data_IF_188535091922
#
_entry.id   IF_188535091922
#
_cell.length_a   1.000
_cell.length_b   1.000
_cell.length_c   1.000
_cell.angle_alpha   90.00
_cell.angle_beta   90.00
_cell.angle_gamma   90.00
#
_symmetry.space_group_name_H-M   'P 1'
#
loop_
_entity.id
_entity.type
_entity.pdbx_description
1 polymer ?
#
# COMPACT_ATOMS: atom_id res chain seq x y z
N UNK A 1 9.85 34.37 -6.44
CA UNK A 1 9.66 33.38 -6.48
C UNK A 1 9.04 32.25 -5.81
N UNK A 2 8.52 31.42 -6.22
CA UNK A 2 8.01 30.66 -5.55
C UNK A 2 9.17 29.55 -4.93
N UNK A 3 8.80 29.43 -3.44
CA UNK A 3 9.53 28.84 -3.33
C UNK A 3 9.26 27.32 -3.85
N UNK A 4 10.22 26.11 -3.93
CA UNK A 4 9.81 24.53 -3.93
C UNK A 4 8.71 24.26 -2.55
N UNK A 5 7.93 23.04 -2.73
CA UNK A 5 6.83 22.75 -2.15
C UNK A 5 7.68 22.38 -0.77
N UNK A 6 7.44 22.44 0.23
CA UNK A 6 7.57 22.02 1.54
C UNK A 6 6.86 20.48 1.49
N UNK A 7 7.22 19.05 1.89
CA UNK A 7 5.92 18.04 2.44
C UNK A 7 6.16 17.54 3.39
N UNK A 8 4.82 17.33 4.02
CA UNK A 8 4.52 16.48 5.23
C UNK A 8 4.08 15.53 4.90
N UNK A 9 4.86 14.38 5.10
CA UNK A 9 4.41 12.74 5.02
C UNK A 9 4.14 12.13 6.48
N UNK A 10 2.80 12.01 6.53
CA UNK A 10 2.04 11.09 7.91
C UNK A 10 2.75 9.38 7.37
N UNK A 11 2.71 8.92 8.43
CA UNK A 11 3.13 7.50 7.93
C UNK A 11 4.41 7.56 7.42
N UNK A 12 4.76 8.48 7.88
CA UNK A 12 6.50 8.32 7.03
C UNK A 12 7.44 7.27 7.23
N UNK A 13 7.17 6.50 8.49
CA UNK A 13 8.56 5.48 8.43
C UNK A 13 7.87 4.18 8.52
N UNK A 14 6.75 4.56 7.91
CA UNK A 14 6.17 2.76 7.19
C UNK A 14 7.10 3.12 5.38
N UNK A 15 6.15 1.40 4.88
CA UNK A 15 6.57 1.28 3.69
C UNK A 15 6.74 2.34 2.36
N UNK A 16 5.19 2.72 2.63
CA UNK A 16 5.43 4.12 1.39
C UNK A 16 6.14 5.35 1.80
N UNK A 17 5.80 5.27 2.74
CA UNK A 17 6.58 7.12 3.76
C UNK A 17 8.24 6.57 3.24
N UNK A 18 8.78 5.87 3.32
CA UNK A 18 10.34 5.90 2.98
C UNK A 18 10.41 5.89 2.01
N UNK A 19 9.96 5.20 0.95
CA UNK A 19 9.95 5.42 -0.47
C UNK A 19 9.94 6.30 -1.21
N UNK A 20 8.13 7.56 -1.00
CA UNK A 20 8.02 8.41 -1.17
C UNK A 20 9.17 9.90 -0.47
N UNK A 21 9.72 9.57 0.58
CA UNK A 21 10.72 10.03 0.60
C UNK A 21 11.93 10.25 0.08
N UNK A 22 12.49 8.91 -0.41
CA UNK A 22 13.76 9.02 -0.79
C UNK A 22 13.16 9.68 -2.56
N UNK A 23 12.02 9.24 -2.89
CA UNK A 23 11.80 10.16 -4.01
C UNK A 23 11.47 11.73 -4.11
N UNK A 24 11.51 12.34 -3.02
CA UNK A 24 10.81 13.60 -2.59
C UNK A 24 12.63 14.06 -2.66
N UNK A 25 12.96 13.81 -1.81
CA UNK A 25 14.89 14.03 -1.51
C UNK A 25 15.49 14.06 -2.76
N UNK A 26 15.27 13.24 -3.88
CA UNK A 26 16.06 12.67 -5.27
C UNK A 26 15.61 14.04 -6.18
N UNK A 27 14.39 14.60 -5.82
CA UNK A 27 13.92 15.76 -6.44
C UNK A 27 14.18 16.94 -6.00
N UNK A 28 14.65 16.96 -4.91
CA UNK A 28 15.62 18.09 -4.05
C UNK A 28 14.90 19.03 -3.09
N UNK A 29 13.38 18.13 -2.82
CA UNK A 29 12.18 18.65 -2.29
C UNK A 29 12.93 18.65 -0.60
N UNK A 30 12.06 19.20 0.49
CA UNK A 30 12.24 18.90 1.42
C UNK A 30 11.58 18.21 2.00
N UNK A 31 11.47 17.74 3.39
CA UNK A 31 10.60 16.62 3.73
C UNK A 31 10.78 16.45 5.16
N UNK A 32 9.50 16.49 5.95
CA UNK A 32 9.04 16.54 7.03
C UNK A 32 8.52 14.98 7.06
N UNK A 33 8.70 14.06 8.03
CA UNK A 33 7.85 12.88 8.22
C UNK A 33 7.51 12.64 9.63
N UNK A 34 6.11 12.39 9.74
CA UNK A 34 5.42 12.65 11.22
C UNK A 34 4.54 10.92 11.27
N UNK A 35 5.56 9.62 12.12
CA UNK A 35 5.07 8.62 12.85
C UNK A 35 5.16 8.75 14.12
N UNK A 36 4.64 7.32 14.56
CA UNK A 36 4.38 6.51 15.65
C UNK A 36 5.67 6.18 16.17
N UNK A 37 6.47 5.14 14.48
CA UNK A 37 7.97 4.62 14.83
C UNK A 37 8.91 5.82 14.58
N UNK A 38 10.03 4.95 14.92
CA UNK A 38 11.27 5.65 14.61
C UNK A 38 11.53 5.32 13.39
N UNK A 39 11.87 6.65 12.33
CA UNK A 39 12.82 6.70 11.20
C UNK A 39 13.86 5.92 11.18
N UNK A 40 13.95 4.88 11.19
CA UNK A 40 15.42 4.19 11.42
C UNK A 40 16.07 3.83 9.90
N UNK A 41 16.22 5.19 9.22
CA UNK A 41 16.96 4.97 7.59
C UNK A 41 18.04 5.92 7.50
N UNK A 42 18.49 5.40 6.32
CA UNK A 42 20.04 6.29 6.16
C UNK A 42 19.54 7.55 5.82
N UNK A 43 18.43 7.80 5.57
CA UNK A 43 17.89 9.23 5.02
C UNK A 43 17.36 10.37 5.95
N UNK A 44 17.62 9.58 7.33
CA UNK A 44 17.14 10.27 8.47
C UNK A 44 17.72 11.97 8.90
N UNK A 45 19.04 12.09 8.54
CA UNK A 45 19.77 13.35 8.60
C UNK A 45 19.26 13.90 7.47
N UNK A 46 18.49 13.61 6.24
CA UNK A 46 18.05 14.56 5.66
C UNK A 46 16.56 15.03 5.70
N UNK A 47 16.11 14.50 6.32
CA UNK A 47 14.30 14.30 6.93
C UNK A 47 13.94 15.43 8.24
N UNK A 48 13.49 15.93 8.09
CA UNK A 48 12.76 16.59 9.80
C UNK A 48 11.97 15.98 10.29
N UNK A 49 12.30 15.12 11.54
CA UNK A 49 12.01 14.04 12.09
C UNK A 49 10.38 14.21 13.30
N UNK A 50 9.54 14.06 13.03
CA UNK A 50 8.68 14.35 14.31
C UNK A 50 7.81 13.02 15.34
N UNK A 51 8.54 12.13 15.89
CA UNK A 51 7.72 11.45 16.50
C UNK A 51 6.14 11.35 17.12
N UNK A 52 4.96 11.41 16.81
CA UNK A 52 4.05 11.85 17.32
C UNK A 52 3.02 10.43 16.49
N UNK A 53 1.94 10.72 17.30
CA UNK A 53 -0.02 10.02 16.83
C UNK A 53 -0.04 10.86 15.57
N UNK A 54 -0.89 10.59 14.88
CA UNK A 54 -1.60 11.50 13.61
C UNK A 54 -2.98 11.79 15.12
N UNK A 55 -3.33 11.16 15.65
CA UNK A 55 -4.70 11.34 16.64
C UNK A 55 -4.54 12.74 17.24
N UNK A 56 -3.19 13.13 18.08
CA UNK A 56 -2.47 13.78 18.33
C UNK A 56 -2.25 15.52 17.90
N UNK A 57 -3.27 16.49 17.95
CA UNK A 57 -3.40 17.55 17.25
C UNK A 57 -2.01 18.58 17.61
N UNK A 58 -1.29 18.42 18.76
CA UNK A 58 0.03 18.99 18.62
C UNK A 58 0.78 18.23 18.14
N UNK A 59 0.95 16.86 18.10
CA UNK A 59 1.92 16.29 16.98
C UNK A 59 1.76 16.89 15.62
N UNK A 60 0.58 16.61 15.44
CA UNK A 60 0.27 17.17 13.76
C UNK A 60 0.63 18.33 13.23
N UNK A 61 0.54 19.61 14.49
CA UNK A 61 0.97 21.00 14.50
C UNK A 61 1.98 21.26 14.46
N UNK A 62 3.27 20.53 15.25
CA UNK A 62 4.55 20.33 15.19
C UNK A 62 5.04 19.95 13.78
N UNK A 63 4.09 19.03 13.26
CA UNK A 63 4.95 18.32 11.94
C UNK A 63 4.64 19.18 10.83
N UNK A 64 3.35 19.95 10.85
CA UNK A 64 3.01 21.15 9.84
C UNK A 64 3.63 22.49 9.63
N UNK A 65 4.26 22.57 10.66
CA UNK A 65 5.34 23.98 10.52
C UNK A 65 5.89 23.72 9.18
N UNK A 66 5.49 24.73 8.14
CA UNK A 66 6.58 24.67 7.28
C UNK A 66 5.97 23.92 6.07
N UNK A 67 5.53 23.39 6.42
CA UNK A 67 4.58 22.88 4.83
C UNK A 67 3.47 22.87 4.37
N UNK A 68 4.00 22.79 3.07
CA UNK A 68 2.70 23.44 1.94
C UNK A 68 2.38 22.64 1.25
N UNK A 69 2.42 20.75 1.37
CA UNK A 69 1.88 19.96 0.55
C UNK A 69 2.08 19.13 1.82
N UNK A 70 0.95 18.32 2.12
CA UNK A 70 0.69 17.26 3.34
C UNK A 70 0.09 15.80 2.47
N UNK A 71 1.21 14.48 2.75
CA UNK A 71 0.82 13.53 1.79
C UNK A 71 0.53 12.51 3.52
N UNK A 72 -1.04 12.39 2.79
CA UNK A 72 -1.70 11.59 4.35
C UNK A 72 -1.57 10.08 4.29
N UNK A 73 -0.32 9.30 4.13
CA UNK A 73 0.08 7.61 4.30
C UNK A 73 -0.34 7.00 5.47
N UNK A 74 -0.44 7.90 6.93
CA UNK A 74 -0.64 6.99 8.20
C UNK A 74 -2.08 6.61 8.22
N UNK A 75 -1.69 5.14 8.28
CA UNK A 75 -2.97 4.24 8.45
C UNK A 75 -2.84 3.20 9.01
N UNK A 76 -3.94 2.85 9.85
CA UNK A 76 -4.04 1.15 10.90
C UNK A 76 -4.24 -0.06 9.85
N UNK A 77 -3.58 -1.00 9.80
CA UNK A 77 -3.53 -1.87 8.99
C UNK A 77 -4.86 -2.79 9.05
N UNK A 78 -5.21 -4.05 7.90
CA UNK A 78 -6.63 -4.36 8.04
C UNK A 78 -5.92 -5.70 9.32
N UNK A 79 -5.10 -5.81 10.18
CA UNK A 79 -4.80 -6.81 10.39
C UNK A 79 -4.77 -6.19 12.22
N UNK A 80 -4.99 -4.97 12.16
CA UNK A 80 -4.94 -4.27 13.78
C UNK A 80 -6.48 -4.74 14.11
N UNK A 81 -7.08 -4.66 15.77
CA UNK A 81 -8.15 -4.65 15.95
C UNK A 81 -9.18 -3.44 15.82
N UNK A 82 -10.49 -3.45 15.29
CA UNK A 82 -11.11 -2.81 14.09
C UNK A 82 -11.32 -1.07 14.99
N UNK A 83 -11.83 -1.47 16.11
CA UNK A 83 -10.97 0.10 17.53
C UNK A 83 -10.18 0.95 16.77
N UNK A 84 -9.00 0.26 16.82
CA UNK A 84 -8.11 0.71 16.49
C UNK A 84 -8.14 1.21 15.30
N UNK A 85 -8.48 1.08 14.17
CA UNK A 85 -8.59 1.01 12.73
C UNK A 85 -9.60 2.31 12.20
N UNK A 86 -10.67 2.02 13.14
CA UNK A 86 -11.52 3.39 13.15
C UNK A 86 -10.80 4.65 13.64
N UNK A 87 -10.41 4.76 14.81
CA UNK A 87 -9.96 5.20 15.41
C UNK A 87 -8.83 5.96 14.49
N UNK A 88 -7.06 5.65 14.04
CA UNK A 88 -6.42 5.75 13.49
C UNK A 88 -7.22 6.61 12.23
N UNK A 89 -7.45 5.91 11.26
CA UNK A 89 -8.19 6.01 9.96
C UNK A 89 -8.85 6.94 9.34
N UNK A 90 -10.20 7.24 10.67
CA UNK A 90 -10.96 8.20 10.73
C UNK A 90 -10.73 9.49 11.19
N UNK A 91 -10.42 9.18 13.09
CA UNK A 91 -10.36 10.67 13.97
C UNK A 91 -8.97 10.97 13.94
N UNK A 92 -7.87 10.27 13.23
CA UNK A 92 -6.28 10.88 12.93
C UNK A 92 -6.35 11.21 11.84
N UNK A 93 -6.93 10.67 10.56
CA UNK A 93 -7.62 11.97 9.53
C UNK A 93 -7.87 12.72 9.22
N UNK A 94 -9.26 13.06 10.34
CA UNK A 94 -9.76 14.20 10.55
C UNK A 94 -8.45 15.46 11.32
N UNK A 95 -7.96 14.85 12.49
CA UNK A 95 -7.26 15.22 13.12
C UNK A 95 -6.02 16.47 12.12
N UNK A 96 -5.67 15.46 11.00
CA UNK A 96 -4.27 15.82 10.21
C UNK A 96 -4.91 16.94 9.37
N UNK A 97 -6.39 16.36 8.61
CA UNK A 97 -7.09 17.50 7.57
C UNK A 97 -7.41 18.92 8.21
N UNK A 98 -8.14 18.84 9.29
CA UNK A 98 -8.12 19.77 9.97
C UNK A 98 -7.42 20.82 10.81
N UNK A 99 -5.94 20.87 10.70
CA UNK A 99 -4.80 21.24 11.22
C UNK A 99 -4.61 21.88 9.55
N UNK A 100 -4.42 20.90 8.88
CA UNK A 100 -4.17 21.28 7.49
C UNK A 100 -4.93 22.59 7.20
N UNK A 101 -5.66 22.25 7.12
CA UNK A 101 -6.79 23.47 6.22
C UNK A 101 -6.85 24.58 7.26
N UNK A 102 -6.48 24.40 8.92
CA UNK A 102 -6.66 25.59 9.77
C UNK A 102 -5.13 26.69 9.28
N UNK A 103 -4.48 25.83 8.89
CA UNK A 103 -2.83 26.48 8.61
C UNK A 103 -2.43 26.71 6.85
N UNK A 104 -3.51 26.89 6.29
CA UNK A 104 -4.03 26.97 4.97
C UNK A 104 -2.98 26.56 4.06
N UNK A 105 -2.47 24.68 4.31
CA UNK A 105 -2.32 24.24 3.29
C UNK A 105 -1.92 23.85 2.03
N UNK A 106 -1.56 23.85 0.79
CA UNK A 106 -1.79 24.32 -0.09
C UNK A 106 -2.61 23.07 -0.40
N UNK A 107 -1.98 22.04 -0.45
CA UNK A 107 -2.58 20.69 -1.06
C UNK A 107 -2.40 19.70 0.06
N UNK A 108 -3.53 18.88 0.12
CA UNK A 108 -3.48 17.59 0.93
C UNK A 108 -4.10 16.40 0.70
N UNK A 109 -2.53 15.67 -0.62
CA UNK A 109 -2.88 14.13 -1.17
C UNK A 109 -3.24 13.01 0.24
N UNK A 110 -4.35 12.59 -0.22
CA UNK A 110 -4.49 11.72 1.09
C UNK A 110 -4.44 10.35 -0.34
N UNK A 111 -3.82 9.26 0.59
CA UNK A 111 -3.67 7.91 0.23
C UNK A 111 -4.50 7.02 0.79
N UNK A 112 -5.86 6.62 -0.17
CA UNK A 112 -7.14 5.65 0.35
C UNK A 112 -6.58 4.48 -0.15
N UNK A 113 -7.44 3.62 -0.40
CA UNK A 113 -7.21 2.29 -1.06
C UNK A 113 -8.73 1.68 -2.15
N UNK A 114 -7.83 1.13 -2.61
CA UNK A 114 -9.18 0.18 -3.91
C UNK A 114 -9.87 -1.10 -2.74
N UNK A 115 -9.88 -0.73 -1.69
CA UNK A 115 -10.45 -1.51 -0.69
C UNK A 115 -11.81 -1.32 -0.65
N UNK A 116 -12.16 0.43 -0.51
CA UNK A 116 -12.91 1.00 -0.73
C UNK A 116 -14.53 0.62 -1.55
N UNK A 117 -13.96 -0.20 -2.50
CA UNK A 117 -15.24 -0.80 -3.58
C UNK A 117 -15.45 -2.22 -3.32
N UNK A 118 -14.76 -2.44 -2.25
CA UNK A 118 -14.94 -4.30 -0.98
C UNK A 118 -14.80 -5.42 -2.40
N UNK A 119 -16.39 -6.38 -2.41
CA UNK A 119 -16.29 -7.49 -3.56
C UNK A 119 -16.58 -6.30 -4.52
N UNK A 120 -16.55 -6.23 -5.27
CA UNK A 120 -16.80 -6.18 -6.95
C UNK A 120 -17.63 -7.54 -8.00
N UNK A 121 -18.82 -6.93 -8.79
CA UNK A 121 -19.42 -8.06 -9.49
C UNK A 121 -18.71 -7.56 -11.09
N UNK A 122 -18.05 -6.92 -11.07
CA UNK A 122 -17.06 -6.79 -12.53
C UNK A 122 -15.84 -5.86 -12.41
N UNK A 123 -15.27 -5.58 -13.59
CA UNK A 123 -13.62 -5.47 -13.67
C UNK A 123 -13.40 -4.33 -15.54
N UNK A 124 -12.73 -3.82 -15.65
CA UNK A 124 -12.10 -3.25 -14.36
C UNK A 124 -12.91 -1.99 -13.40
N UNK A 125 -12.79 -1.76 -12.33
CA UNK A 125 -13.47 -0.84 -11.87
C UNK A 125 -12.97 0.94 -11.83
N UNK A 126 -13.55 1.72 -11.87
CA UNK A 126 -13.98 3.29 -12.31
C UNK A 126 -14.26 3.53 -10.87
N UNK A 127 -13.47 5.03 -10.74
CA UNK A 127 -13.84 6.10 -9.34
C UNK A 127 -15.22 6.49 -9.52
N UNK A 128 -15.56 6.19 -10.06
CA UNK A 128 -17.83 6.64 -10.15
C UNK A 128 -17.85 5.17 -9.44
N UNK A 129 -17.57 4.02 -9.32
CA UNK A 129 -18.37 3.22 -8.86
C UNK A 129 -18.44 2.99 -7.10
N UNK A 130 -19.36 2.37 -7.04
CA UNK A 130 -19.89 2.19 -5.58
C UNK A 130 -19.43 2.13 -4.51
N UNK A 131 -18.80 2.85 -3.76
CA UNK A 131 -18.06 2.41 -2.15
C UNK A 131 -18.72 1.51 -1.62
N UNK A 132 -18.55 0.27 -1.32
CA UNK A 132 -18.66 -0.90 -0.41
C UNK A 132 -17.98 -1.37 -0.01
N UNK A 133 -17.25 -0.64 0.73
CA UNK A 133 -15.61 -0.86 1.57
C UNK A 133 -16.27 -2.18 2.66
N UNK A 134 -15.67 -3.70 2.92
CA UNK A 134 -15.93 -4.57 3.20
C UNK A 134 -14.79 -4.80 4.08
N UNK A 135 -15.35 -4.88 6.14
CA UNK A 135 -14.74 -5.37 7.00
C UNK A 135 -14.16 -3.87 7.52
N UNK A 136 -14.04 -3.30 8.73
CA UNK A 136 -13.39 -2.23 9.29
C UNK A 136 -12.47 -1.59 8.65
N UNK A 137 -11.71 -2.21 7.80
CA UNK A 137 -10.37 -1.35 6.98
C UNK A 137 -10.86 -0.86 5.86
N UNK A 138 -12.10 -1.34 4.74
CA UNK A 138 -12.69 -0.91 4.12
C UNK A 138 -13.36 0.02 4.49
N UNK A 139 -14.70 0.10 5.25
CA UNK A 139 -15.60 1.01 6.02
C UNK A 139 -14.82 1.98 6.40
N UNK A 140 -13.61 2.01 7.24
CA UNK A 140 -12.46 3.44 7.37
C UNK A 140 -12.08 4.19 6.48
N UNK A 141 -11.75 3.26 5.39
CA UNK A 141 -11.31 4.16 3.92
C UNK A 141 -12.34 4.81 3.36
N UNK A 142 -13.41 4.32 3.27
CA UNK A 142 -14.99 5.18 3.10
C UNK A 142 -14.79 6.21 3.69
N UNK A 143 -15.20 5.94 5.09
CA UNK A 143 -15.56 7.58 5.88
C UNK A 143 -14.29 8.26 5.73
N UNK A 144 -13.38 8.21 5.50
CA UNK A 144 -11.82 8.86 5.71
C UNK A 144 -12.13 9.61 4.15
N UNK A 145 -11.96 9.39 3.18
CA UNK A 145 -12.46 9.52 2.13
C UNK A 145 -13.86 10.67 1.99
N UNK A 146 -14.91 10.76 2.72
CA UNK A 146 -16.12 11.36 2.93
C UNK A 146 -15.33 12.47 3.63
N UNK A 147 -14.61 12.63 4.96
CA UNK A 147 -13.50 13.85 5.24
C UNK A 147 -12.97 14.41 4.12
N UNK A 148 -12.25 13.73 3.30
CA UNK A 148 -11.57 14.28 2.48
C UNK A 148 -12.35 14.86 1.17
N UNK A 149 -13.88 14.52 1.29
CA UNK A 149 -14.53 15.25 0.14
C UNK A 149 -15.19 16.08 0.38
N UNK A 150 -15.43 16.22 1.84
CA UNK A 150 -16.02 17.84 3.07
C UNK A 150 -15.19 18.93 2.79
N UNK A 151 -13.84 18.59 2.94
CA UNK A 151 -12.61 19.67 2.92
C UNK A 151 -12.35 20.01 1.54
N UNK A 152 -12.88 19.30 0.82
CA UNK A 152 -13.07 19.68 -1.41
C UNK A 152 -13.76 20.44 -1.04
N UNK A 153 -15.07 20.25 -0.79
CA UNK A 153 -16.25 21.28 -0.72
C UNK A 153 -16.02 22.59 -0.05
N UNK A 154 -15.03 22.71 0.78
CA UNK A 154 -14.79 24.03 1.40
C UNK A 154 -13.58 24.68 0.53
N UNK A 155 -12.78 24.12 -0.33
CA UNK A 155 -12.27 24.80 -1.59
C UNK A 155 -10.95 24.41 -1.01
N UNK A 156 -10.78 23.36 -0.25
CA UNK A 156 -8.83 22.77 -0.01
C UNK A 156 -9.09 21.85 -1.13
N UNK A 157 -7.51 21.92 -1.65
CA UNK A 157 -7.22 21.23 -2.88
C UNK A 157 -6.34 19.64 -2.32
N UNK A 158 -7.58 18.82 -2.33
CA UNK A 158 -7.59 17.45 -1.33
C UNK A 158 -7.81 16.29 -2.62
N UNK A 159 -6.58 15.74 -3.46
CA UNK A 159 -6.29 14.74 -4.14
C UNK A 159 -6.68 13.72 -3.52
N UNK A 160 -7.55 12.19 -3.61
CA UNK A 160 -7.42 11.19 -3.56
C UNK A 160 -7.38 10.21 -4.25
N UNK A 161 -5.79 9.06 -3.87
CA UNK A 161 -5.42 8.54 -4.61
C UNK A 161 -5.91 6.74 -4.10
N UNK A 162 -6.26 5.92 -5.27
CA UNK A 162 -7.14 5.15 -4.66
C UNK A 162 -5.54 3.46 -5.39
N UNK A 163 -4.34 3.61 -4.56
CA UNK A 163 -3.71 2.51 -4.94
C UNK A 163 -4.11 1.11 -5.00
N UNK A 164 -3.79 0.18 -6.30
CA UNK A 164 -3.94 -1.21 -5.87
C UNK A 164 -2.76 -1.62 -4.45
N UNK A 165 -2.61 -3.19 -4.67
CA UNK A 165 -2.17 -3.17 -4.11
C UNK A 165 -0.42 -3.27 -4.34
N UNK A 166 0.34 -2.23 -3.87
CA UNK A 166 1.53 -2.07 -3.91
C UNK A 166 2.88 -2.76 -3.25
N UNK A 167 3.51 -2.78 -4.42
CA UNK A 167 4.89 -3.74 -3.95
C UNK A 167 6.58 -3.05 -3.88
N UNK A 168 7.62 -3.14 -3.62
CA UNK A 168 8.43 -2.37 -4.19
C UNK A 168 9.36 -2.87 -3.07
N UNK A 169 10.82 -2.13 -2.93
CA UNK A 169 11.99 -2.32 -1.90
C UNK A 169 11.09 -1.68 -0.73
N UNK A 170 11.62 -2.56 0.66
CA UNK A 170 11.40 -2.44 1.54
C UNK A 170 9.90 -3.15 1.93
N UNK A 171 9.40 -3.99 1.64
CA UNK A 171 8.01 -4.43 1.26
C UNK A 171 7.81 -5.92 1.62
N UNK A 172 7.61 -6.42 3.18
CA UNK A 172 7.64 -8.07 3.38
C UNK A 172 6.54 -8.45 3.30
N UNK A 173 5.76 -8.36 4.19
CA UNK A 173 4.48 -9.00 4.61
C UNK A 173 4.17 -10.46 4.20
N UNK A 174 3.12 -10.45 3.28
CA UNK A 174 3.03 -11.55 2.54
C UNK A 174 3.64 -11.94 1.34
N UNK A 175 4.42 -11.11 0.72
CA UNK A 175 5.17 -11.49 -0.35
C UNK A 175 6.69 -12.15 0.16
N UNK A 176 7.32 -11.83 1.19
CA UNK A 176 8.36 -12.71 1.78
C UNK A 176 7.74 -14.18 2.11
N UNK A 177 6.61 -14.75 2.04
CA UNK A 177 6.72 -16.25 1.77
C UNK A 177 6.99 -16.50 0.28
N UNK A 178 6.45 -15.86 -0.52
CA UNK A 178 7.02 -16.14 -1.98
C UNK A 178 8.34 -16.27 -2.21
N UNK A 179 8.84 -15.10 -1.60
CA UNK A 179 10.45 -14.69 -1.65
C UNK A 179 10.96 -15.68 -0.94
N UNK A 180 11.09 -15.98 -0.26
CA UNK A 180 11.96 -17.22 1.03
C UNK A 180 11.97 -18.33 0.14
N UNK A 181 10.68 -18.62 -0.49
CA UNK A 181 10.32 -20.18 -0.83
C UNK A 181 11.24 -20.12 -2.16
N UNK A 182 11.15 -19.47 -2.79
CA UNK A 182 11.89 -19.02 -4.59
C UNK A 182 13.54 -18.91 -3.88
N UNK A 183 13.89 -18.18 -3.02
CA UNK A 183 15.45 -18.00 -3.05
C UNK A 183 15.70 -19.31 -2.40
N UNK A 184 15.54 -20.23 -1.64
CA UNK A 184 15.22 -21.78 -1.22
C UNK A 184 15.48 -22.70 -2.15
N UNK A 185 15.07 -22.22 -3.20
CA UNK A 185 14.65 -23.09 -4.54
C UNK A 185 13.40 -23.79 -4.31
N UNK A 186 12.25 -23.47 -3.84
CA UNK A 186 11.18 -24.11 -3.67
C UNK A 186 10.14 -23.92 -4.97
N UNK A 187 9.11 -24.76 -4.71
CA UNK A 187 7.70 -24.16 -5.82
C UNK A 187 6.97 -23.27 -4.73
N UNK A 188 5.59 -22.24 -5.55
CA UNK A 188 5.16 -21.98 -4.72
C UNK A 188 3.63 -22.71 -4.67
N UNK A 189 2.49 -22.95 -3.72
CA UNK A 189 1.32 -23.22 -3.77
C UNK A 189 0.36 -22.02 -4.05
N UNK A 190 -0.60 -22.11 -4.54
CA UNK A 190 -1.78 -20.87 -4.84
C UNK A 190 -2.75 -21.49 -4.47
N UNK A 191 -3.90 -20.57 -4.17
CA UNK A 191 -5.14 -21.35 -3.61
C UNK A 191 -6.05 -21.06 -5.02
N UNK A 192 -6.51 -21.95 -5.15
CA UNK A 192 -7.13 -22.05 -7.09
C UNK A 192 -6.46 -22.07 -8.21
N UNK A 193 -6.39 -21.93 -9.32
CA UNK A 193 -5.93 -21.99 -10.50
C UNK A 193 -4.75 -20.85 -10.66
N UNK A 194 -5.08 -20.06 -10.16
CA UNK A 194 -4.24 -18.91 -10.19
C UNK A 194 -4.61 -18.19 -11.89
N UNK A 195 -5.17 -18.54 -12.29
CA UNK A 195 -6.13 -17.85 -13.50
C UNK A 195 -6.75 -16.77 -13.62
N UNK A 196 -7.37 -16.10 -12.07
CA UNK A 196 -7.65 -14.62 -11.80
C UNK A 196 -6.50 -13.38 -12.26
N UNK A 197 -6.81 -12.61 -12.90
CA UNK A 197 -6.10 -11.23 -12.93
C UNK A 197 -5.93 -10.31 -11.44
N UNK A 198 -4.79 -10.45 -11.40
CA UNK A 198 -5.05 -9.52 -9.97
C UNK A 198 -3.94 -8.41 -10.04
N UNK A 199 -4.15 -7.15 -10.52
CA UNK A 199 -2.96 -5.97 -10.71
C UNK A 199 -2.58 -5.42 -8.98
N UNK A 200 -1.30 -5.63 -8.95
CA UNK A 200 -0.10 -4.49 -8.57
C UNK A 200 -0.39 -3.23 -9.14
N UNK A 201 0.76 -2.57 -7.66
CA UNK A 201 1.47 -1.38 -8.42
C UNK A 201 3.05 -1.34 -7.66
N UNK A 202 3.66 -0.85 -8.43
CA UNK A 202 4.96 -0.84 -7.80
C UNK A 202 4.89 0.34 -6.68
N UNK A 203 5.75 0.62 -6.02
CA UNK A 203 5.96 1.53 -5.16
C UNK A 203 6.50 3.12 -5.58
N UNK A 204 7.27 2.99 -6.59
CA UNK A 204 7.95 3.90 -7.70
C UNK A 204 6.79 5.01 -8.21
N UNK A 205 6.22 3.93 -8.99
CA UNK A 205 5.08 4.37 -9.53
C UNK A 205 3.91 5.61 -8.53
N UNK A 206 3.56 4.89 -7.87
CA UNK A 206 3.33 5.48 -6.92
C UNK A 206 3.51 6.76 -6.13
N UNK A 207 4.59 6.44 -5.93
CA UNK A 207 5.30 7.83 -5.54
C UNK A 207 4.82 8.81 -6.72
N UNK A 208 5.28 8.67 -7.98
CA UNK A 208 5.39 9.20 -8.91
C UNK A 208 3.54 9.80 -9.31
N UNK A 209 3.01 8.61 -8.84
CA UNK A 209 1.26 9.47 -8.83
C UNK A 209 1.20 10.33 -7.96
N UNK A 210 1.46 10.01 -6.80
CA UNK A 210 1.35 10.82 -5.48
C UNK A 210 1.87 12.58 -5.99
N UNK A 211 3.37 12.06 -6.66
CA UNK A 211 4.11 13.46 -7.10
C UNK A 211 3.20 14.67 -8.15
N UNK A 212 2.51 13.74 -8.88
CA UNK A 212 1.79 14.55 -9.92
C UNK A 212 0.40 14.95 -9.35
N UNK A 213 -0.51 14.26 -8.50
CA UNK A 213 -1.66 15.04 -7.82
C UNK A 213 -1.09 16.06 -6.96
N UNK A 214 0.39 16.10 -6.18
CA UNK A 214 0.83 16.91 -5.83
C UNK A 214 1.24 18.13 -6.31
N UNK A 215 1.71 18.57 -7.43
CA UNK A 215 2.61 18.99 -8.72
C UNK A 215 1.42 19.74 -9.46
N UNK A 216 0.59 18.95 -9.95
CA UNK A 216 -0.81 19.39 -11.58
C UNK A 216 -1.57 20.62 -10.63
N UNK A 217 -1.99 21.31 -11.78
CA UNK A 217 -2.83 22.48 -11.53
C UNK A 217 -4.02 21.98 -10.27
N UNK A 218 -4.45 22.99 -9.65
CA UNK A 218 -5.18 22.05 -8.16
C UNK A 218 -6.89 22.23 -8.52
N UNK A 219 -7.38 22.34 -10.11
CA UNK A 219 -8.86 22.65 -10.75
C UNK A 219 -8.57 20.66 -11.64
N UNK A 220 -7.48 19.78 -11.58
CA UNK A 220 -7.20 19.29 -12.18
C UNK A 220 -7.07 18.04 -11.20
N UNK A 221 -5.92 18.37 -10.68
CA UNK A 221 -5.40 17.41 -9.09
C UNK A 221 -6.76 17.31 -7.80
N UNK A 222 -8.26 18.14 -8.19
CA UNK A 222 -8.69 18.12 -6.85
C UNK A 222 -10.23 16.88 -7.12
N UNK A 223 -9.62 15.85 -7.39
CA UNK A 223 -10.18 14.89 -7.82
C UNK A 223 -9.81 13.31 -7.12
N UNK A 224 -10.25 12.11 -7.57
CA UNK A 224 -10.62 10.99 -7.31
C UNK A 224 -9.57 10.30 -8.38
N UNK A 225 -8.63 9.00 -7.78
CA UNK A 225 -8.03 8.51 -9.07
C UNK A 225 -7.31 7.14 -8.18
N UNK A 226 -7.94 6.07 -9.61
CA UNK A 226 -7.63 5.17 -9.22
C UNK A 226 -6.10 4.70 -9.61
N UNK A 227 -5.20 4.15 -9.02
CA UNK A 227 -3.76 3.68 -9.49
C UNK A 227 -3.57 2.41 -9.29
N UNK A 228 -2.38 1.78 -10.55
CA UNK A 228 -2.07 0.52 -10.47
C UNK A 228 -0.93 0.43 -11.97
N UNK A 229 -0.25 -1.31 -12.01
CA UNK A 229 0.08 -1.43 -12.79
C UNK A 229 -0.68 -1.23 -14.11
N UNK A 230 0.18 -1.14 -15.55
CA UNK A 230 -0.92 -0.80 -16.90
C UNK A 230 -0.69 -2.18 -17.34
N UNK A 231 0.33 -2.77 -16.60
CA UNK A 231 0.79 -4.06 -17.73
C UNK A 231 0.09 -5.71 -16.23
N UNK A 232 0.01 -6.64 -16.88
CA UNK A 232 -0.59 -7.29 -15.68
C UNK A 232 -1.05 -8.63 -16.38
N UNK A 233 -0.84 -9.84 -15.46
CA UNK A 233 -1.61 -10.79 -16.33
C UNK A 233 -1.76 -11.66 -15.11
N UNK A 234 -2.17 -13.24 -15.16
CA UNK A 234 -2.63 -13.86 -14.29
C UNK A 234 -1.68 -13.86 -13.02
N UNK A 235 -2.46 -13.97 -11.88
CA UNK A 235 -1.83 -14.38 -10.56
C UNK A 235 -0.49 -15.51 -10.50
N UNK A 236 -0.70 -16.40 -11.48
CA UNK A 236 -0.14 -17.66 -11.65
C UNK A 236 1.27 -17.01 -12.44
N UNK A 237 1.25 -16.46 -13.50
CA UNK A 237 2.30 -16.12 -14.57
C UNK A 237 3.07 -15.05 -14.00
N UNK A 238 2.37 -14.15 -13.01
CA UNK A 238 3.01 -12.95 -12.03
C UNK A 238 4.13 -13.37 -11.28
N UNK A 239 3.40 -14.26 -10.38
CA UNK A 239 4.43 -15.46 -9.41
C UNK A 239 5.36 -16.32 -10.33
N UNK A 240 5.19 -17.01 -11.13
CA UNK A 240 5.80 -18.03 -12.04
C UNK A 240 7.13 -16.89 -12.49
N UNK A 241 7.38 -15.21 -12.71
CA UNK A 241 8.48 -14.74 -13.36
C UNK A 241 9.49 -14.58 -12.28
N UNK A 242 8.84 -14.65 -10.90
CA UNK A 242 9.64 -14.64 -9.65
C UNK A 242 10.42 -16.02 -9.45
N UNK A 243 9.86 -17.23 -9.54
CA UNK A 243 10.70 -18.13 -9.70
C UNK A 243 11.39 -18.54 -10.95
N UNK A 244 11.01 -18.25 -11.94
CA UNK A 244 12.20 -18.44 -13.42
C UNK A 244 13.15 -17.82 -13.03
N UNK A 245 12.98 -15.93 -12.33
CA UNK A 245 13.94 -15.43 -12.08
C UNK A 245 15.24 -16.08 -10.99
N UNK A 246 14.25 -16.87 -9.70
CA UNK A 246 15.32 -17.72 -9.05
C UNK A 246 16.19 -18.78 -9.83
N UNK A 247 15.75 -19.14 -11.03
CA UNK A 247 16.84 -19.83 -11.59
C UNK A 247 16.29 -21.47 -11.10
N UNK A 248 15.58 -21.90 -10.17
CA UNK A 248 15.64 -22.86 -9.61
C UNK A 248 14.98 -24.05 -10.50
N UNK A 249 14.01 -23.28 -11.48
CA UNK A 249 13.23 -24.44 -12.76
C UNK A 249 12.37 -24.74 -11.61
N UNK A 250 11.14 -24.36 -11.11
CA UNK A 250 10.95 -24.73 -9.98
C UNK A 250 9.34 -23.78 -10.24
N UNK A 251 8.29 -24.44 -10.00
CA UNK A 251 6.98 -24.22 -10.56
C UNK A 251 5.44 -23.54 -9.59
N UNK A 252 4.85 -22.90 -10.11
CA UNK A 252 3.57 -22.26 -9.03
C UNK A 252 2.63 -23.79 -8.98
N UNK A 253 2.40 -23.69 -8.00
CA UNK A 253 1.04 -24.89 -8.02
C UNK A 253 -0.31 -24.66 -7.68
N UNK A 254 -1.39 -24.09 -8.31
CA UNK A 254 -2.55 -24.52 -7.94
C UNK A 254 -3.32 -25.89 -7.05
N UNK A 255 -4.27 -25.16 -6.18
CA UNK A 255 -4.63 -26.45 -5.41
C UNK A 255 -6.17 -26.03 -5.23
N UNK A 256 -6.94 -26.85 -5.56
CA UNK A 256 -8.53 -26.24 -5.55
C UNK A 256 -9.17 -25.29 -4.13
N UNK A 257 -9.26 -23.83 -4.94
CA UNK A 257 -9.51 -23.22 -3.79
C UNK A 257 -10.73 -23.71 -2.86
N UNK A 258 -12.07 -24.63 -2.69
CA UNK A 258 -12.85 -24.66 -2.25
C UNK A 258 -12.36 -25.70 -0.70
N UNK A 259 -11.60 -26.65 -0.99
CA UNK A 259 -11.39 -27.15 0.37
C UNK A 259 -10.17 -26.73 0.88
N UNK A 260 -9.37 -25.78 0.03
CA UNK A 260 -7.82 -25.00 0.88
C UNK A 260 -8.83 -23.87 1.52
N UNK A 261 -9.49 -23.28 1.61
CA UNK A 261 -10.30 -22.31 1.88
C UNK A 261 -10.99 -22.38 2.89
N UNK A 262 -11.66 -23.84 3.26
CA UNK A 262 -12.40 -24.54 4.06
C UNK A 262 -10.98 -25.01 5.23
N UNK A 263 -10.48 -25.39 4.82
CA UNK A 263 -8.79 -25.71 5.84
C UNK A 263 -8.49 -24.02 6.20
N UNK A 264 -8.28 -23.08 5.61
CA UNK A 264 -7.73 -22.15 6.30
C UNK A 264 -8.85 -21.32 7.46
N UNK A 265 -9.94 -21.65 7.43
CA UNK A 265 -10.86 -20.97 8.04
C UNK A 265 -10.87 -21.87 9.21
N UNK A 266 -10.95 -23.40 8.84
CA UNK A 266 -10.77 -23.92 10.71
C UNK A 266 -9.51 -23.62 11.16
N UNK A 267 -8.28 -23.22 10.51
CA UNK A 267 -7.05 -23.00 11.32
C UNK A 267 -7.06 -21.71 11.61
N UNK A 268 -7.88 -20.56 11.17
CA UNK A 268 -8.12 -19.30 11.33
C UNK A 268 -8.87 -19.22 13.31
N UNK A 269 -10.33 -20.08 13.10
CA UNK A 269 -11.16 -20.60 14.07
C UNK A 269 -9.61 -21.10 15.32
N UNK A 270 -8.69 -21.64 15.25
CA UNK A 270 -8.10 -22.49 15.62
C UNK A 270 -6.60 -21.37 16.20
N UNK A 271 -6.80 -20.09 15.32
CA UNK A 271 -5.61 -19.45 15.59
C UNK A 271 -4.19 -19.83 15.14
N UNK A 272 -4.52 -21.00 14.04
CA UNK A 272 -3.28 -21.57 12.95
C UNK A 272 -3.22 -21.15 11.95
N UNK A 273 -3.93 -20.42 11.46
CA UNK A 273 -4.12 -20.03 10.40
C UNK A 273 -2.69 -18.58 9.58
N UNK A 274 -1.75 -19.55 8.39
CA UNK A 274 -0.52 -18.73 8.27
C UNK A 274 -1.22 -17.08 7.66
N UNK A 275 -2.67 -17.16 7.09
CA UNK A 275 -3.11 -15.88 6.16
C UNK A 275 -4.38 -15.57 6.99
N UNK A 276 -4.78 -14.12 6.68
CA UNK A 276 -5.95 -13.84 7.43
C UNK A 276 -7.02 -13.47 6.43
N UNK A 277 -8.54 -13.91 6.47
CA UNK A 277 -9.81 -14.17 6.06
C UNK A 277 -9.61 -13.61 4.57
N UNK A 278 -9.51 -12.33 4.39
CA UNK A 278 -9.52 -11.47 2.93
C UNK A 278 -8.63 -12.16 2.16
N UNK A 279 -7.36 -12.42 2.43
CA UNK A 279 -6.40 -12.76 1.63
C UNK A 279 -6.86 -14.19 1.14
N UNK A 280 -7.12 -14.98 1.99
CA UNK A 280 -7.88 -16.50 1.02
C UNK A 280 -9.04 -16.26 0.96
N UNK A 281 -10.09 -15.40 0.88
CA UNK A 281 -11.22 -15.71 0.41
C UNK A 281 -11.40 -14.90 -0.64
N UNK A 282 -10.13 -14.03 -0.92
CA UNK A 282 -10.04 -13.51 -2.70
C UNK A 282 -9.00 -13.67 -3.54
N UNK A 283 -8.31 -14.49 -3.06
CA UNK A 283 -6.90 -15.20 -3.84
C UNK A 283 -6.97 -15.62 -4.91
N UNK A 284 -8.17 -16.31 -5.28
CA UNK A 284 -8.88 -16.75 -6.28
C UNK A 284 -9.75 -16.00 -7.89
N UNK A 285 -10.07 -14.33 -6.73
CA UNK A 285 -11.08 -13.92 -7.93
C UNK A 285 -10.42 -12.66 -8.53
N UNK A 286 -10.84 -12.15 -9.33
CA UNK A 286 -10.03 -10.80 -10.03
C UNK A 286 -9.99 -9.63 -9.54
N UNK A 287 -9.05 -9.27 -9.81
CA UNK A 287 -9.06 -7.42 -8.52
C UNK A 287 -8.62 -6.38 -9.75
N UNK A 288 -9.22 -5.67 -10.70
CA UNK A 288 -8.35 -4.97 -11.17
C UNK A 288 -9.46 -3.60 -11.23
N UNK A 289 -8.57 -2.25 -11.40
CA UNK A 289 -9.23 -1.10 -11.72
C UNK A 289 -8.44 -0.64 -13.24
N UNK A 290 -9.38 0.53 -13.79
CA UNK A 290 -9.12 1.25 -14.65
C UNK A 290 -7.87 2.36 -14.27
N UNK A 291 -7.45 2.85 -15.04
CA UNK A 291 -6.27 4.03 -14.82
C UNK A 291 -6.37 5.15 -15.63
N UNK A 292 -7.17 5.23 -16.73
CA UNK A 292 -7.21 5.59 -17.49
C UNK A 292 -7.72 7.38 -17.50
N UNK A 293 -8.01 7.26 -16.12
CA UNK A 293 -8.54 8.56 -16.14
C UNK A 293 -6.79 9.24 -15.02
N UNK A 294 -6.49 8.77 -14.20
CA UNK A 294 -5.03 9.28 -13.86
C UNK A 294 -3.91 9.29 -14.95
N UNK A 295 -4.24 8.52 -16.33
CA UNK A 295 -3.32 8.62 -17.42
C UNK A 295 -3.96 10.16 -17.75
N UNK A 296 -4.74 10.14 -18.24
CA UNK A 296 -5.47 11.26 -18.67
C UNK A 296 -5.27 13.00 -18.03
N UNK A 297 -5.43 12.64 -17.05
CA UNK A 297 -5.79 13.96 -16.10
C UNK A 297 -4.11 14.67 -15.38
N UNK A 298 -3.52 13.87 -15.32
CA UNK A 298 -2.16 13.60 -14.37
C UNK A 298 -1.22 13.70 -15.35
N UNK A 299 -1.36 12.80 -16.91
CA UNK A 299 -0.31 12.07 -17.51
C UNK A 299 0.34 11.20 -16.60
N UNK A 300 -0.14 10.46 -15.39
CA UNK A 300 0.01 9.03 -14.90
C UNK A 300 0.71 8.34 -15.83
N UNK A 301 1.99 7.87 -15.75
CA UNK A 301 2.44 6.83 -17.12
C UNK A 301 3.07 5.33 -15.78
N UNK A 302 2.55 4.93 -15.28
CA UNK A 302 3.37 3.55 -14.71
C UNK A 302 4.28 3.12 -15.61
N UNK A 303 5.33 2.87 -15.27
CA UNK A 303 6.63 2.17 -15.40
C UNK A 303 6.69 0.51 -15.02
N UNK A 304 6.30 0.20 -14.19
CA UNK A 304 6.68 -0.92 -13.91
C UNK A 304 5.32 -2.07 -14.10
N UNK A 305 5.31 -3.44 -14.99
CA UNK A 305 4.31 -4.79 -14.29
C UNK A 305 4.44 -4.85 -13.28
N UNK A 306 3.08 -5.61 -13.53
CA UNK A 306 3.63 -6.41 -12.03
C UNK A 306 5.11 -7.84 -12.42
N UNK A 307 5.23 -8.07 -12.60
CA UNK A 307 6.18 -9.09 -12.97
C UNK A 307 7.58 -8.28 -12.65
N UNK A 308 7.63 -6.95 -13.10
CA UNK A 308 8.70 -6.21 -13.07
C UNK A 308 9.18 -5.92 -11.09
N UNK A 309 7.63 -5.34 -10.98
CA UNK A 309 7.82 -4.70 -9.63
C UNK A 309 7.59 -5.83 -8.48
N UNK A 310 6.76 -7.40 -8.77
CA UNK A 310 7.58 -8.65 -8.06
C UNK A 310 9.01 -8.67 -8.14
N UNK A 311 9.38 -9.25 -9.03
CA UNK A 311 11.19 -9.29 -9.28
C UNK A 311 12.06 -8.41 -8.47
N UNK A 312 11.46 -6.76 -8.56
CA UNK A 312 12.54 -5.72 -8.37
C UNK A 312 12.15 -5.72 -6.48
N UNK A 313 11.33 -6.10 -6.00
CA UNK A 313 11.16 -6.39 -4.19
C UNK A 313 12.03 -7.46 -4.02
N UNK A 314 11.81 -8.98 -4.51
CA UNK A 314 12.38 -10.19 -4.41
C UNK A 314 14.33 -9.81 -4.65
N UNK A 315 15.02 -9.37 -5.71
CA UNK A 315 15.74 -8.31 -5.62
C UNK A 315 16.25 -7.67 -4.53
N UNK A 316 15.54 -6.64 -3.94
CA UNK A 316 16.04 -6.39 -3.19
C UNK A 316 15.55 -6.71 -1.57
N UNK A 317 14.90 -7.90 -1.61
CA UNK A 317 14.97 -9.29 -0.14
C UNK A 317 15.68 -9.99 -0.34
N UNK A 318 16.64 -10.50 -1.36
CA UNK A 318 17.54 -11.16 -1.63
C UNK A 318 18.96 -10.18 -0.66
N UNK A 319 18.92 -9.27 -0.76
CA UNK A 319 20.07 -7.99 -0.64
C UNK A 319 20.04 -7.72 1.17
N UNK A 320 19.07 -7.50 1.25
CA UNK A 320 18.28 -7.36 2.57
C UNK A 320 17.77 -8.71 4.08
N UNK A 321 17.93 -9.77 3.06
CA UNK A 321 17.39 -11.00 4.20
C UNK A 321 17.56 -10.76 5.47
N UNK A 322 19.15 -10.96 5.21
CA UNK A 322 20.07 -10.56 6.42
C UNK A 322 18.98 -9.96 8.00
N UNK A 323 18.48 -8.75 7.55
CA UNK A 323 18.09 -7.84 8.19
C UNK A 323 17.00 -8.37 9.00
N UNK A 324 16.16 -9.32 8.28
CA UNK A 324 14.73 -9.48 8.70
C UNK A 324 15.16 -11.06 9.66
N UNK A 325 16.28 -11.71 9.32
CA UNK A 325 16.35 -12.95 10.07
C UNK A 325 15.91 -13.26 11.36
N UNK A 326 15.08 -14.08 11.78
CA UNK A 326 14.23 -14.28 13.07
C UNK A 326 13.19 -13.34 13.81
N UNK A 327 12.91 -12.31 12.31
CA UNK A 327 11.66 -11.28 13.00
C UNK A 327 10.99 -11.88 12.31
N UNK A 328 9.39 -11.48 12.78
CA UNK A 328 7.99 -11.65 12.56
C UNK A 328 7.29 -10.70 12.74
N UNK A 329 6.17 -10.48 12.19
CA UNK A 329 5.21 -9.68 12.27
C UNK A 329 3.68 -9.55 11.55
N UNK A 330 2.80 -8.42 11.75
CA UNK A 330 1.71 -8.41 11.05
C UNK A 330 1.83 -7.14 9.99
N UNK A 331 3.07 -6.04 10.34
CA UNK A 331 3.28 -5.21 9.62
C UNK A 331 3.80 -5.21 8.05
N UNK A 332 3.77 -4.38 7.17
CA UNK A 332 4.42 -4.51 5.80
C UNK A 332 6.10 -4.90 6.04
N UNK A 333 6.71 -4.12 6.75
CA UNK A 333 8.42 -4.11 7.51
C UNK A 333 8.77 -5.49 7.64
N UNK A 334 8.00 -6.37 8.01
CA UNK A 334 8.79 -7.42 8.39
C UNK A 334 8.01 -8.72 7.99
N UNK A 335 8.70 -9.74 7.57
CA UNK A 335 8.02 -10.81 7.34
C UNK A 335 7.25 -11.59 8.18
N UNK A 336 5.62 -12.25 7.25
CA UNK A 336 4.79 -12.88 7.68
C UNK A 336 5.74 -14.23 8.97
N UNK A 337 4.90 -14.95 9.90
CA UNK A 337 4.47 -15.82 10.42
C UNK A 337 4.21 -17.37 9.17
N UNK A 338 5.25 -17.91 9.22
CA UNK A 338 5.33 -18.84 7.99
C UNK A 338 4.25 -20.49 8.73
N UNK A 339 4.28 -20.50 10.26
CA UNK A 339 3.67 -21.77 10.83
C UNK A 339 3.72 -22.70 9.89
N UNK A 340 2.34 -23.25 9.58
CA UNK A 340 2.01 -24.80 9.01
C UNK A 340 2.69 -24.79 7.67
N UNK A 341 3.27 -23.21 6.71
CA UNK A 341 3.58 -23.35 5.79
C UNK A 341 4.85 -23.65 5.35
N UNK A 342 6.00 -23.33 7.01
CA UNK A 342 7.02 -23.98 7.04
C UNK A 342 7.20 -25.33 6.59
N UNK A 343 6.49 -25.83 7.05
CA UNK A 343 6.75 -27.48 6.93
C UNK A 343 5.85 -28.16 5.26
N UNK A 344 5.17 -27.48 4.67
CA UNK A 344 4.63 -28.02 3.58
C UNK A 344 5.38 -27.26 2.51
N UNK A 345 6.74 -26.37 3.06
CA UNK A 345 8.00 -26.01 2.10
C UNK A 345 8.61 -27.24 1.29
N UNK A 346 8.97 -28.02 2.51
CA UNK A 346 9.90 -29.23 1.96
C UNK A 346 9.03 -30.13 0.66
N UNK A 347 7.61 -30.18 1.11
CA UNK A 347 6.95 -30.81 -0.28
C UNK A 347 6.91 -30.37 -2.00
N UNK A 348 7.15 -28.77 -2.22
CA UNK A 348 7.61 -28.33 -3.37
C UNK A 348 9.19 -28.00 -3.45
#
# INVERSE_FOLDING_TARGET
MSHAPTYLITGGAGFLGINLTRYLLARGYAVTSLDVADFDYPERDRVRIVTGDIRERAAVERALEGASVVVHCAAALPLYAPAEIYSVDIDGTRTVIEAAHARGVERFVHVSSTAVYGIPDHHPLVETDPLRGVGPYGQAKVLAEGLCLEYRRRGMCVPIIRPKSFIGPERLGVFALLYDWASDGHGFPMIGSGNNRYQFLDVEDLCEAIHLTATADPARAGDTFNVGAKIFTTMREDYQAVLDYAGFGKSVRGFPATPLIWTLRVLEALKLSPLYRWVYETAATDSFVSIEKAERVLGFAPQYSNQDALIRNYQWYLENRHRFAGQSGVTHRVPWKQGILAMAKRLF
#
